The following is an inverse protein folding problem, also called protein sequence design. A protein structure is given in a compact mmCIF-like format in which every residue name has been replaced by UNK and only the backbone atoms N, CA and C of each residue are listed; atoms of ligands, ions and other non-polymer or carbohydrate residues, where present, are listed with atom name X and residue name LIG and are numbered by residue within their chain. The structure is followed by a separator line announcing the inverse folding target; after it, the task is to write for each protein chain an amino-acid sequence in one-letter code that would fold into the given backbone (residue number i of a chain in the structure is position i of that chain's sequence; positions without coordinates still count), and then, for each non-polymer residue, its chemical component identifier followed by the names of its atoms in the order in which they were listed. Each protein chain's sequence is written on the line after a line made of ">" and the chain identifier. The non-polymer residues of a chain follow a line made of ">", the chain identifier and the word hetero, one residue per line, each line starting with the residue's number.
data_IF_705317884139
#
_entry.id   IF_705317884139
#
_cell.length_a   1.000
_cell.length_b   1.000
_cell.length_c   1.000
_cell.angle_alpha   90.00
_cell.angle_beta   90.00
_cell.angle_gamma   90.00
#
_symmetry.space_group_name_H-M   'P 1'
#
loop_
_entity.id
_entity.type
_entity.pdbx_description
1 polymer ?
#
# COMPACT_ATOMS: atom_id res chain seq x y z
N UNK A 1 -0.16 8.41 28.45
CA UNK A 1 0.99 8.71 28.37
C UNK A 1 0.96 8.02 26.70
N UNK A 2 0.70 9.09 25.64
CA UNK A 2 1.09 8.87 24.15
C UNK A 2 2.07 7.51 24.31
N UNK A 3 1.85 6.70 23.29
CA UNK A 3 2.94 5.94 22.96
C UNK A 3 3.62 6.40 22.23
N UNK A 4 5.23 6.36 22.44
CA UNK A 4 6.60 6.54 21.62
C UNK A 4 6.95 5.80 20.93
N UNK A 5 7.20 5.50 19.71
CA UNK A 5 7.73 5.00 18.70
C UNK A 5 9.07 3.81 19.21
N UNK A 6 10.33 4.92 20.48
CA UNK A 6 10.83 4.55 20.46
C UNK A 6 10.98 5.03 22.17
N UNK A 7 11.24 4.12 23.14
CA UNK A 7 10.87 4.38 24.33
C UNK A 7 11.89 5.42 25.10
N UNK A 8 12.28 5.80 25.52
CA UNK A 8 13.43 7.10 26.18
C UNK A 8 14.43 7.79 25.12
N UNK A 9 13.61 8.34 23.98
CA UNK A 9 14.02 9.21 22.97
C UNK A 9 12.90 10.58 23.40
N UNK A 10 13.88 11.76 23.05
CA UNK A 10 12.67 12.84 23.41
C UNK A 10 11.66 13.14 21.92
N UNK A 11 10.73 13.61 21.84
CA UNK A 11 9.89 14.06 20.86
C UNK A 11 10.61 14.60 19.89
N UNK A 12 9.93 15.06 18.94
CA UNK A 12 10.38 16.38 18.18
C UNK A 12 9.22 16.99 18.52
N UNK A 13 9.72 18.37 18.37
CA UNK A 13 9.14 19.68 19.52
C UNK A 13 7.08 19.49 18.62
N UNK A 14 7.45 19.41 17.44
CA UNK A 14 6.45 19.91 16.15
C UNK A 14 5.01 18.13 16.26
N UNK A 15 5.52 17.15 16.66
CA UNK A 15 5.02 16.02 17.09
C UNK A 15 4.57 15.53 18.63
N UNK A 16 3.02 16.55 18.51
CA UNK A 16 3.02 16.45 20.00
C UNK A 16 1.93 15.31 20.42
N UNK A 17 1.31 14.19 19.63
CA UNK A 17 0.69 13.26 19.79
C UNK A 17 -0.23 13.56 19.54
N UNK A 18 -1.17 14.17 19.31
CA UNK A 18 -2.34 14.90 18.88
C UNK A 18 -2.77 14.06 17.61
N UNK A 19 -2.42 14.26 16.60
CA UNK A 19 -2.52 13.78 15.11
C UNK A 19 -2.66 11.98 15.53
N UNK A 20 -3.37 11.65 14.48
CA UNK A 20 -3.68 9.93 14.36
C UNK A 20 -2.96 9.45 13.94
N UNK A 21 -1.88 8.40 14.35
CA UNK A 21 -0.98 8.07 14.23
C UNK A 21 0.60 8.77 14.73
N UNK A 22 0.15 9.69 15.83
CA UNK A 22 1.58 10.35 15.75
C UNK A 22 2.40 9.63 16.96
N UNK A 23 3.50 8.55 16.92
CA UNK A 23 4.12 7.63 17.97
C UNK A 23 5.34 9.20 17.70
N UNK A 24 5.85 9.92 17.44
CA UNK A 24 6.85 10.99 17.15
C UNK A 24 8.12 10.05 16.46
N UNK A 25 8.30 9.62 15.64
CA UNK A 25 8.86 9.21 14.66
C UNK A 25 8.67 10.46 13.72
N UNK A 26 10.07 11.05 13.30
CA UNK A 26 10.71 11.83 12.26
C UNK A 26 12.07 12.13 13.10
N UNK A 27 12.99 11.26 12.13
CA UNK A 27 14.40 11.07 12.89
C UNK A 27 14.90 11.88 12.07
N UNK A 28 14.60 12.74 10.68
CA UNK A 28 15.16 13.22 9.80
C UNK A 28 14.33 14.58 9.32
N UNK A 29 13.78 15.48 10.50
CA UNK A 29 12.69 16.24 10.29
C UNK A 29 12.09 16.78 9.36
N UNK A 30 11.82 15.97 8.59
CA UNK A 30 11.01 16.31 7.40
C UNK A 30 9.78 17.30 7.22
N UNK A 31 9.29 17.17 8.60
CA UNK A 31 8.13 17.73 9.07
C UNK A 31 7.91 18.87 10.12
N UNK A 32 9.17 19.30 9.94
CA UNK A 32 9.75 21.03 11.03
C UNK A 32 8.88 22.20 10.36
N UNK A 33 8.19 21.94 8.81
CA UNK A 33 7.60 23.13 8.03
C UNK A 33 6.40 22.53 8.68
N UNK A 34 5.29 23.36 9.15
CA UNK A 34 3.76 22.77 9.69
C UNK A 34 3.14 22.47 7.86
N UNK A 35 3.15 23.40 6.78
CA UNK A 35 2.58 23.26 5.77
C UNK A 35 3.15 21.83 5.01
N UNK A 36 4.43 21.20 5.11
CA UNK A 36 4.51 20.21 4.69
C UNK A 36 4.43 18.81 5.16
N UNK A 37 4.39 19.22 7.02
CA UNK A 37 3.52 18.14 7.53
C UNK A 37 2.13 17.48 7.17
N UNK A 38 1.51 18.47 6.89
CA UNK A 38 0.33 18.39 6.55
C UNK A 38 0.21 17.73 5.09
N UNK A 39 0.51 17.95 4.15
CA UNK A 39 1.03 17.41 2.91
C UNK A 39 1.53 16.40 2.92
N UNK A 40 2.38 15.68 3.99
CA UNK A 40 2.68 14.60 4.36
C UNK A 40 1.73 13.90 5.09
N UNK A 41 0.41 13.96 5.44
CA UNK A 41 -1.10 13.50 6.36
C UNK A 41 -1.54 13.10 5.16
N UNK A 42 -1.64 13.86 4.07
CA UNK A 42 -2.67 13.45 3.18
C UNK A 42 -1.91 12.37 2.26
N UNK A 43 -0.43 12.55 1.71
CA UNK A 43 0.28 11.41 1.39
C UNK A 43 0.21 10.26 1.82
N UNK A 44 0.88 10.42 3.04
CA UNK A 44 0.55 9.21 3.79
C UNK A 44 -1.03 8.16 3.78
N UNK A 45 -1.62 9.00 3.92
CA UNK A 45 -3.31 8.53 3.82
C UNK A 45 -3.47 8.19 2.92
N UNK A 46 -3.18 8.38 1.66
CA UNK A 46 -3.27 8.08 0.22
C UNK A 46 -2.73 7.03 -0.31
N UNK A 47 -1.48 6.84 0.16
CA UNK A 47 -0.46 5.67 -0.16
C UNK A 47 -0.76 4.78 0.90
N UNK A 48 -1.42 4.52 1.83
CA UNK A 48 -1.91 3.68 3.02
C UNK A 48 -2.89 3.06 2.42
N UNK A 49 -3.84 3.94 1.71
CA UNK A 49 -5.03 3.41 1.26
C UNK A 49 -5.23 2.69 -0.31
N UNK A 50 -4.28 3.03 -1.12
CA UNK A 50 -3.26 2.43 -2.35
C UNK A 50 -2.96 1.18 -1.80
N UNK A 51 -2.25 0.93 -0.63
CA UNK A 51 -1.37 -0.07 -0.24
C UNK A 51 -2.50 -1.34 0.10
N UNK A 52 -3.77 -1.09 0.91
CA UNK A 52 -4.77 -1.45 1.68
C UNK A 52 -5.87 -2.47 0.61
N UNK A 53 -5.45 -1.62 -0.71
CA UNK A 53 -6.31 -1.85 -1.32
C UNK A 53 -5.58 -2.89 -2.18
N UNK A 54 -4.13 -2.81 -2.56
CA UNK A 54 -3.24 -3.55 -3.70
C UNK A 54 -3.11 -4.51 -2.91
N UNK A 55 -2.83 -5.09 -1.46
CA UNK A 55 -2.17 -6.44 -1.07
C UNK A 55 -3.54 -7.51 -0.97
N UNK A 56 -4.84 -7.34 -0.99
CA UNK A 56 -5.55 -8.13 -1.15
C UNK A 56 -5.82 -8.38 -2.89
N UNK A 57 -5.78 -7.31 -3.52
CA UNK A 57 -5.32 -7.50 -5.05
C UNK A 57 -3.95 -8.32 -5.62
N UNK A 58 -3.03 -8.58 -4.65
CA UNK A 58 -2.02 -9.42 -5.24
C UNK A 58 -2.01 -10.47 -4.35
N UNK A 59 -2.77 -10.89 -3.31
CA UNK A 59 -2.86 -12.10 -2.64
C UNK A 59 -4.27 -13.10 -3.00
N UNK A 60 -5.19 -12.57 -3.34
CA UNK A 60 -6.24 -13.15 -3.97
C UNK A 60 -6.79 -14.07 -5.01
N UNK A 61 -5.87 -13.20 -6.21
CA UNK A 61 -5.98 -14.07 -7.45
C UNK A 61 -5.17 -14.95 -7.33
N UNK A 62 -3.97 -15.18 -6.52
CA UNK A 62 -2.72 -16.13 -6.49
C UNK A 62 -3.47 -17.17 -5.74
N UNK A 63 -3.93 -16.47 -4.63
CA UNK A 63 -4.69 -18.04 -3.62
C UNK A 63 -5.79 -18.92 -4.95
N UNK A 64 -6.20 -18.11 -5.36
CA UNK A 64 -7.54 -19.14 -6.71
C UNK A 64 -6.38 -19.26 -7.25
N UNK A 65 -5.44 -19.75 -7.59
CA UNK A 65 -4.41 -19.89 -8.95
C UNK A 65 -4.95 -19.66 -10.03
N UNK A 66 -5.28 -18.29 -10.18
CA UNK A 66 -5.28 -17.15 -11.58
C UNK A 66 -3.96 -16.69 -12.07
N UNK A 67 -2.68 -17.18 -11.13
CA UNK A 67 -1.18 -16.55 -11.52
C UNK A 67 -1.11 -15.70 -10.41
N UNK A 68 0.35 -15.40 -10.42
CA UNK A 68 0.64 -14.21 -9.07
C UNK A 68 0.35 -13.24 -10.11
N UNK A 69 0.80 -11.97 -9.01
CA UNK A 69 0.59 -10.63 -9.18
C UNK A 69 1.74 -10.11 -10.72
N UNK A 70 2.78 -10.90 -10.96
CA UNK A 70 3.70 -10.83 -11.39
C UNK A 70 3.01 -10.99 -13.33
N UNK A 71 2.24 -12.54 -13.41
CA UNK A 71 1.90 -12.86 -14.57
C UNK A 71 0.75 -12.84 -14.74
N UNK A 72 0.04 -11.75 -13.93
CA UNK A 72 -1.10 -10.90 -14.58
C UNK A 72 -0.58 -9.81 -15.41
N UNK A 73 0.55 -9.16 -15.07
CA UNK A 73 0.92 -8.15 -16.23
C UNK A 73 1.56 -8.67 -17.64
N UNK A 74 1.87 -10.06 -17.71
CA UNK A 74 2.89 -10.27 -18.78
C UNK A 74 2.14 -10.24 -20.00
N UNK A 75 0.55 -10.51 -19.65
CA UNK A 75 0.05 -10.47 -20.78
C UNK A 75 0.22 -9.16 -21.78
N UNK A 76 0.33 -8.06 -20.97
CA UNK A 76 0.67 -6.45 -21.90
C UNK A 76 2.23 -6.40 -23.16
N UNK A 77 2.91 -7.30 -22.56
CA UNK A 77 4.22 -7.60 -23.09
C UNK A 77 4.02 -8.51 -24.59
N UNK A 78 2.74 -9.25 -24.81
CA UNK A 78 2.87 -9.79 -25.88
C UNK A 78 2.39 -8.89 -27.07
N UNK A 79 2.27 -8.74 -28.14
CA UNK A 79 1.88 -8.42 -29.42
C UNK A 79 0.35 -9.53 -29.67
N UNK A 80 -0.77 -8.52 -29.63
CA UNK A 80 -2.28 -9.41 -29.38
C UNK A 80 -2.05 -9.61 -28.14
N UNK A 81 -1.95 -9.50 -27.06
CA UNK A 81 -1.93 -9.72 -25.84
C UNK A 81 -3.55 -9.23 -25.63
N UNK A 82 -4.30 -10.09 -24.77
CA UNK A 82 -5.69 -9.95 -24.17
C UNK A 82 -5.29 -10.27 -23.06
N UNK A 83 -6.15 -8.95 -21.86
CA UNK A 83 -6.27 -9.15 -20.75
C UNK A 83 -7.73 -10.40 -20.15
N UNK A 84 -7.05 -11.52 -19.37
CA UNK A 84 -8.37 -12.10 -19.06
C UNK A 84 -8.76 -12.23 -17.15
N UNK A 85 -9.54 -12.21 -16.98
CA UNK A 85 -10.58 -11.73 -16.00
C UNK A 85 -11.37 -13.21 -15.02
N UNK A 86 -10.96 -13.31 -14.14
CA UNK A 86 -11.08 -15.14 -14.07
C UNK A 86 -11.41 -16.28 -14.50
N UNK A 87 -9.78 -15.88 -15.67
CA UNK A 87 -9.87 -16.97 -17.08
C UNK A 87 -10.39 -16.66 -17.99
N UNK A 88 -11.53 -15.53 -17.48
CA UNK A 88 -12.38 -15.23 -19.47
C UNK A 88 -12.44 -14.06 -19.69
N UNK A 89 -11.88 -13.85 -21.37
CA UNK A 89 -10.98 -12.69 -21.91
C UNK A 89 -12.22 -11.99 -21.83
N UNK A 90 -11.21 -10.00 -21.72
CA UNK A 90 -11.90 -9.10 -21.60
C UNK A 90 -11.90 -8.64 -23.18
N UNK A 91 -13.24 -8.20 -23.86
CA UNK A 91 -13.48 -7.86 -24.89
C UNK A 91 -12.53 -6.54 -24.94
N UNK A 92 -12.14 -5.36 -24.12
CA UNK A 92 -11.54 -4.45 -24.36
C UNK A 92 -10.08 -4.47 -23.24
N UNK A 93 -9.92 -5.65 -23.43
CA UNK A 93 -8.44 -6.35 -22.89
C UNK A 93 -7.17 -6.10 -23.58
N UNK A 94 -7.09 -5.12 -24.75
CA UNK A 94 -6.17 -4.79 -25.14
C UNK A 94 -4.88 -3.41 -24.41
N UNK A 95 -4.13 -3.47 -24.45
CA UNK A 95 -3.24 -2.84 -24.01
C UNK A 95 -3.44 -1.43 -24.19
N UNK A 96 -3.39 -0.87 -25.40
CA UNK A 96 -3.57 0.50 -25.79
C UNK A 96 -5.60 1.16 -25.32
N UNK A 97 -6.00 0.36 -25.47
CA UNK A 97 -7.42 0.54 -24.88
C UNK A 97 -7.42 0.86 -23.41
N UNK A 98 -6.85 -0.05 -22.48
CA UNK A 98 -6.51 -0.28 -20.97
C UNK A 98 -6.58 1.25 -20.66
N UNK A 99 -4.95 1.50 -21.53
CA UNK A 99 -4.32 2.74 -20.99
C UNK A 99 -5.02 3.68 -21.63
N UNK A 100 -5.58 4.33 -22.20
CA UNK A 100 -6.53 5.04 -22.63
C UNK A 100 -7.39 5.46 -21.30
N UNK A 101 -8.55 4.35 -20.72
CA UNK A 101 -9.43 4.49 -20.06
C UNK A 101 -8.34 4.65 -18.57
N UNK A 102 -7.36 3.98 -18.24
CA UNK A 102 -6.83 4.46 -17.36
C UNK A 102 -6.41 5.86 -17.17
N UNK A 103 -5.84 6.43 -18.07
CA UNK A 103 -5.47 7.81 -17.90
C UNK A 103 -6.48 8.77 -17.77
N UNK A 104 -7.43 8.65 -18.26
CA UNK A 104 -8.87 9.16 -18.52
C UNK A 104 -9.06 9.41 -17.11
N UNK A 105 -9.34 8.01 -16.27
CA UNK A 105 -10.16 8.26 -15.02
C UNK A 105 -9.48 8.47 -14.42
N UNK A 106 -8.45 7.88 -13.89
CA UNK A 106 -7.15 8.06 -12.68
C UNK A 106 -6.68 9.60 -13.00
N UNK A 107 -6.72 10.75 -14.34
CA UNK A 107 -5.96 11.70 -14.30
C UNK A 107 -7.81 12.58 -13.74
N UNK A 108 -8.86 12.23 -14.50
CA UNK A 108 -9.83 13.29 -13.96
C UNK A 108 -10.48 12.96 -12.07
N UNK A 109 -9.89 11.71 -11.21
CA UNK A 109 -10.09 11.52 -10.51
C UNK A 109 -9.25 12.29 -9.73
N UNK A 110 -7.93 11.98 -9.96
CA UNK A 110 -6.79 12.82 -9.17
C UNK A 110 -7.30 14.22 -9.41
N UNK A 111 -7.68 14.77 -10.69
CA UNK A 111 -7.23 16.14 -10.44
C UNK A 111 -8.29 16.80 -10.09
N UNK A 112 -9.62 16.00 -9.68
CA UNK A 112 -10.76 16.44 -8.18
C UNK A 112 -10.36 16.52 -7.47
N UNK A 113 -9.81 15.02 -6.71
CA UNK A 113 -8.98 15.64 -5.40
C UNK A 113 -8.08 16.79 -5.46
N UNK A 114 -7.20 16.90 -6.23
CA UNK A 114 -6.00 18.32 -6.31
C UNK A 114 -6.56 19.74 -6.26
N UNK A 115 -8.11 19.59 -6.53
CA UNK A 115 -9.10 20.83 -6.66
C UNK A 115 -9.45 21.57 -5.39
N UNK A 116 -9.42 19.98 -4.68
CA UNK A 116 -10.21 20.31 -3.18
C UNK A 116 -9.03 21.28 -2.27
N UNK A 117 -9.44 22.72 -2.16
CA UNK A 117 -8.66 23.27 -0.76
C UNK A 117 -8.81 22.88 0.58
N UNK A 118 -9.67 22.29 1.39
CA UNK A 118 -9.95 22.31 2.79
C UNK A 118 -8.91 20.92 2.91
N UNK A 119 -7.72 21.10 3.89
CA UNK A 119 -6.80 20.16 4.18
C UNK A 119 -7.64 18.64 4.78
N UNK A 120 -8.74 19.20 5.82
CA UNK A 120 -9.11 18.17 6.09
C UNK A 120 -10.45 17.28 5.31
N UNK A 121 -10.47 18.16 4.26
CA UNK A 121 -11.59 17.12 3.34
C UNK A 121 -10.45 16.17 2.30
N UNK A 122 -9.35 16.78 2.60
CA UNK A 122 -8.18 16.03 1.51
C UNK A 122 -8.32 14.87 1.59
N UNK A 123 -8.30 14.73 3.37
CA UNK A 123 -7.86 13.39 4.22
C UNK A 123 -8.94 12.41 4.14
N UNK A 124 -9.81 13.12 4.63
CA UNK A 124 -11.30 12.66 4.86
C UNK A 124 -12.73 13.74 4.51
N UNK A 125 -12.76 13.37 3.28
CA UNK A 125 -14.03 14.06 2.38
C UNK A 125 -15.18 13.86 3.08
N UNK A 126 -15.59 12.07 3.66
CA UNK A 126 -16.63 12.20 4.26
C UNK A 126 -18.21 12.26 2.85
N UNK A 127 -19.29 12.62 3.70
CA UNK A 127 -20.27 12.20 2.55
C UNK A 127 -20.50 11.23 1.74
N UNK A 128 -20.73 11.81 0.52
CA UNK A 128 -20.13 10.57 -0.76
C UNK A 128 -19.36 9.34 -0.45
N UNK A 129 -18.52 9.34 0.52
CA UNK A 129 -17.70 8.76 0.50
C UNK A 129 -17.74 7.34 2.27
N UNK A 130 -18.46 7.98 3.00
CA UNK A 130 -19.30 7.49 4.09
C UNK A 130 -21.00 7.39 4.14
N UNK A 131 -21.42 6.31 3.11
CA UNK A 131 -23.05 6.18 3.24
C UNK A 131 -23.94 5.38 4.25
N UNK A 132 -22.62 4.86 5.19
CA UNK A 132 -22.91 3.99 6.32
C UNK A 132 -22.76 5.04 8.10
N UNK A 133 -22.20 6.57 7.19
CA UNK A 133 -21.74 7.44 8.58
C UNK A 133 -21.10 7.19 9.97
N UNK A 134 -20.07 6.09 9.44
CA UNK A 134 -19.40 5.60 10.40
C UNK A 134 -18.71 7.03 11.01
N UNK A 135 -18.66 8.09 10.64
CA UNK A 135 -17.70 9.28 11.38
C UNK A 135 -18.86 10.11 12.11
N UNK A 136 -19.95 9.95 12.16
CA UNK A 136 -20.87 10.44 13.27
C UNK A 136 -20.18 10.60 14.50
N UNK A 137 -20.35 9.80 15.24
CA UNK A 137 -19.45 9.98 16.66
C UNK A 137 -18.14 10.31 16.52
N UNK A 138 -17.53 11.39 17.04
CA UNK A 138 -15.99 12.00 17.10
C UNK A 138 -15.44 11.04 17.49
N UNK A 139 -15.56 10.62 19.22
CA UNK A 139 -14.71 10.07 19.28
C UNK A 139 -13.83 8.72 19.19
N UNK A 140 -15.12 7.62 18.01
CA UNK A 140 -15.06 6.96 17.44
C UNK A 140 -14.14 6.98 15.98
N UNK A 141 -14.97 7.80 15.74
CA UNK A 141 -14.19 8.89 14.29
C UNK A 141 -12.72 8.79 14.61
N UNK A 142 -12.03 9.45 15.32
CA UNK A 142 -10.29 9.38 15.83
C UNK A 142 -9.95 7.85 16.11
N UNK A 143 -10.50 7.51 16.77
CA UNK A 143 -10.46 5.75 16.73
C UNK A 143 -10.38 5.29 15.26
N UNK A 144 -11.20 5.12 14.34
CA UNK A 144 -11.44 4.40 13.45
C UNK A 144 -9.98 4.96 12.41
N UNK A 145 -9.95 6.72 12.71
CA UNK A 145 -8.23 7.15 11.81
C UNK A 145 -7.43 6.69 11.85
N UNK A 146 -6.90 6.27 13.41
CA UNK A 146 -5.84 5.53 13.91
C UNK A 146 -5.65 4.45 13.33
N UNK A 147 -7.06 3.54 13.31
CA UNK A 147 -7.38 2.18 12.69
C UNK A 147 -6.53 2.20 11.68
N UNK A 148 -7.03 3.43 10.29
CA UNK A 148 -6.88 3.20 9.32
C UNK A 148 -5.41 3.42 9.03
N UNK A 149 -4.54 4.24 9.99
CA UNK A 149 -3.41 4.47 10.01
C UNK A 149 -2.66 3.57 9.90
N UNK A 150 -3.16 2.47 10.80
CA UNK A 150 -2.19 1.50 11.55
C UNK A 150 -2.09 0.31 10.68
N UNK A 151 -3.49 0.28 9.97
CA UNK A 151 -3.73 -1.22 8.79
C UNK A 151 -2.84 -0.20 7.36
N UNK A 152 -3.06 0.79 7.36
CA UNK A 152 -2.16 1.40 6.12
C UNK A 152 -0.97 1.39 6.11
N UNK A 153 -0.18 1.94 7.51
CA UNK A 153 1.19 1.67 7.88
C UNK A 153 1.93 0.24 7.64
N UNK A 154 0.87 -0.97 8.14
CA UNK A 154 1.40 -2.23 7.70
C UNK A 154 1.00 -2.69 6.38
N UNK A 155 0.24 -2.22 5.50
CA UNK A 155 -0.20 -2.79 4.10
C UNK A 155 1.11 -1.98 3.21
N UNK A 156 1.61 -0.94 3.72
CA UNK A 156 2.70 -0.33 2.79
C UNK A 156 3.81 -1.05 3.20
N UNK A 157 3.92 -1.43 4.42
CA UNK A 157 5.25 -2.42 5.03
C UNK A 157 5.34 -3.68 3.86
N UNK A 158 3.97 -4.74 4.28
CA UNK A 158 3.62 -5.93 3.39
C UNK A 158 3.66 -5.49 1.88
N UNK A 159 3.78 -4.48 1.30
CA UNK A 159 3.23 -4.45 -0.36
C UNK A 159 5.46 -4.08 -0.27
N UNK A 160 5.78 -3.51 0.23
CA UNK A 160 7.78 -3.29 0.04
C UNK A 160 8.24 -4.81 0.40
N UNK A 161 7.55 -5.85 1.24
CA UNK A 161 7.82 -6.88 1.41
C UNK A 161 7.67 -7.78 -0.08
N UNK A 162 6.45 -7.84 -0.63
CA UNK A 162 6.37 -8.35 -1.61
C UNK A 162 7.29 -7.94 -3.09
N UNK A 163 7.55 -6.40 -3.30
CA UNK A 163 8.08 -6.24 -3.99
C UNK A 163 9.76 -6.53 -3.84
N UNK A 164 10.63 -6.77 -2.60
CA UNK A 164 11.65 -7.14 -2.26
C UNK A 164 11.72 -8.77 -2.76
N UNK A 165 10.94 -9.23 -2.13
CA UNK A 165 10.43 -10.94 -2.79
C UNK A 165 10.62 -10.87 -3.68
N UNK A 166 10.22 -10.73 -4.57
CA UNK A 166 9.67 -10.47 -6.07
C UNK A 166 11.07 -10.40 -6.96
N UNK A 167 11.78 -9.31 -5.97
CA UNK A 167 13.08 -9.01 -6.74
C UNK A 167 14.10 -10.26 -6.14
N UNK A 168 14.45 -10.84 -4.80
CA UNK A 168 15.07 -12.06 -4.59
C UNK A 168 14.90 -13.20 -5.39
N UNK A 169 13.53 -12.97 -5.36
CA UNK A 169 13.11 -14.76 -6.37
C UNK A 169 12.24 -14.70 -7.53
N UNK A 170 13.03 -13.87 -8.44
CA UNK A 170 11.89 -13.65 -9.77
C UNK A 170 10.93 -14.98 -10.34
N UNK A 171 9.39 -13.87 -10.55
CA UNK A 171 8.60 -15.05 -10.74
C UNK A 171 7.83 -15.37 -9.80
N UNK A 172 7.77 -15.69 -8.55
CA UNK A 172 7.25 -16.21 -7.94
C UNK A 172 6.18 -14.90 -6.89
N UNK A 173 5.07 -16.37 -6.40
CA UNK A 173 4.11 -15.15 -5.48
C UNK A 173 4.13 -15.02 -3.87
N UNK A 174 4.21 -14.13 -3.33
CA UNK A 174 4.14 -13.91 -2.21
C UNK A 174 3.25 -15.47 -1.42
N UNK A 175 2.14 -15.91 -1.58
CA UNK A 175 1.85 -17.28 -1.26
C UNK A 175 3.15 -18.23 -1.80
N UNK A 176 3.90 -18.50 -2.76
CA UNK A 176 4.40 -19.12 -2.94
C UNK A 176 5.63 -19.26 -2.38
N UNK A 177 6.15 -17.87 -1.72
CA UNK A 177 7.21 -17.56 -0.82
C UNK A 177 7.14 -17.77 0.44
N UNK A 178 5.44 -18.00 1.20
CA UNK A 178 5.39 -18.46 2.13
C UNK A 178 5.05 -19.52 2.26
N UNK A 179 4.64 -20.55 1.43
CA UNK A 179 4.77 -21.92 1.58
C UNK A 179 6.24 -22.25 1.46
N UNK A 180 7.09 -22.36 0.67
CA UNK A 180 8.77 -22.38 0.84
C UNK A 180 9.36 -21.80 2.14
N UNK A 181 8.94 -20.89 2.84
CA UNK A 181 9.31 -20.61 4.10
C UNK A 181 8.47 -21.81 5.18
N UNK A 182 7.10 -22.38 5.18
CA UNK A 182 6.05 -23.32 6.00
C UNK A 182 6.94 -24.62 5.56
N UNK A 183 7.51 -24.94 4.16
CA UNK A 183 8.23 -26.40 3.93
C UNK A 183 9.51 -26.55 5.12
N UNK A 184 10.74 -25.46 5.01
CA UNK A 184 11.21 -25.46 5.76
C UNK A 184 11.95 -24.49 6.36
N UNK A 185 11.18 -24.07 7.44
CA UNK A 185 11.74 -22.92 8.12
C UNK A 185 12.97 -21.85 8.64
N UNK A 186 13.93 -23.51 8.99
CA UNK A 186 15.28 -22.96 9.44
C UNK A 186 15.90 -22.57 8.50
N UNK A 187 15.65 -23.40 7.05
CA UNK A 187 16.76 -23.29 5.89
C UNK A 187 15.84 -22.12 4.85
N UNK A 188 14.65 -21.88 4.69
CA UNK A 188 14.16 -21.11 3.77
C UNK A 188 14.09 -19.63 4.25
N UNK A 189 14.98 -18.62 4.00
CA UNK A 189 14.66 -17.68 4.74
C UNK A 189 15.19 -16.49 4.41
N UNK A 190 15.35 -15.39 4.92
CA UNK A 190 15.74 -14.42 4.68
C UNK A 190 17.43 -14.31 4.59
N UNK A 191 17.92 -15.08 5.40
CA UNK A 191 19.30 -15.45 5.40
C UNK A 191 20.26 -16.22 4.18
N UNK A 192 19.50 -16.36 3.24
CA UNK A 192 20.19 -17.28 2.46
C UNK A 192 20.33 -16.35 1.17
N UNK A 193 19.41 -15.07 0.94
CA UNK A 193 19.54 -13.81 -0.05
C UNK A 193 20.59 -12.70 0.60
N UNK A 194 20.53 -12.46 1.97
CA UNK A 194 21.52 -11.63 2.84
C UNK A 194 23.11 -12.59 2.80
N UNK A 195 23.25 -13.40 2.96
CA UNK A 195 24.50 -14.08 2.92
C UNK A 195 24.24 -15.32 1.68
N UNK A 196 24.55 -15.07 0.61
CA UNK A 196 24.50 -16.03 -0.58
C UNK A 196 25.68 -17.30 -0.12
N UNK A 197 24.74 -18.64 0.59
CA UNK A 197 25.88 -20.09 0.65
C UNK A 197 26.19 -20.60 -0.89
N UNK A 198 25.32 -19.90 -1.61
CA UNK A 198 26.08 -20.51 -2.80
C UNK A 198 27.06 -19.56 -3.77
N UNK A 199 27.99 -19.18 -3.09
CA UNK A 199 29.12 -18.51 -4.74
C UNK A 199 29.05 -19.64 -5.66
N UNK A 200 27.88 -19.96 -6.54
CA UNK A 200 29.13 -20.97 -7.91
C UNK A 200 28.94 -19.43 -8.46
N UNK A 201 30.37 -20.98 -9.39
CA UNK A 201 30.85 -19.09 -10.43
C UNK A 201 30.31 -18.98 -11.47
#
# INVERSE_FOLDING_TARGET
>A
MSADWMPGQPRPPYLDGSAPGDFGFDPLRLGEVPENLERFKESELIHCRWAMLAVPGILVPEALGLGNWVQAQEWAAKPGGQATYLGNPVPWGFLPTILVIEFLSIAFVEHQRSMEKDPEKKKYPGGAFDPLGYSKDPVKFEEYKVKEIKNGRLALLAFVGFCVQQSAYPGTGPLENLATHLADPWHNNIGDVIIPGTLSP
#
